data_IF_674817576386
#
_entry.id   IF_674817576386
#
_cell.length_a   1.000
_cell.length_b   1.000
_cell.length_c   1.000
_cell.angle_alpha   90.00
_cell.angle_beta   90.00
_cell.angle_gamma   90.00
#
_symmetry.space_group_name_H-M   'P 1'
#
loop_
_entity.id
_entity.type
_entity.pdbx_description
1 polymer ?
#
# COMPACT_ATOMS: atom_id res chain seq x y z
N UNK A 1 -7.17 9.95 67.89
CA UNK A 1 -6.79 10.77 66.39
C UNK A 1 -5.60 9.95 65.64
N UNK A 2 -6.02 9.30 64.67
CA UNK A 2 -4.78 8.83 63.47
C UNK A 2 -5.75 8.76 62.28
N UNK A 3 -5.46 9.75 61.28
CA UNK A 3 -6.15 10.16 59.87
C UNK A 3 -5.08 9.28 59.10
N UNK A 4 -5.90 8.54 58.27
CA UNK A 4 -5.30 7.50 57.30
C UNK A 4 -5.41 8.89 55.91
N UNK A 5 -4.09 8.34 55.23
CA UNK A 5 -3.91 9.16 54.00
C UNK A 5 -3.29 8.21 53.14
N UNK A 6 -4.20 7.11 52.21
CA UNK A 6 -3.67 6.46 51.17
C UNK A 6 -3.37 7.10 49.94
N UNK A 7 -2.42 7.69 49.45
CA UNK A 7 -2.38 8.18 47.80
C UNK A 7 -2.65 7.63 46.90
N UNK A 8 -3.73 7.74 46.08
CA UNK A 8 -4.05 7.09 44.86
C UNK A 8 -3.28 8.26 43.93
N UNK A 9 -2.38 7.21 43.11
CA UNK A 9 -1.60 7.83 42.27
C UNK A 9 -2.46 7.67 40.93
N UNK A 10 -2.71 8.68 40.43
CA UNK A 10 -3.32 8.77 39.20
C UNK A 10 -2.32 8.73 37.54
N UNK A 11 -2.19 7.76 36.88
CA UNK A 11 -1.39 7.33 36.03
C UNK A 11 -1.57 8.30 34.42
N UNK A 12 -1.29 9.21 34.54
CA UNK A 12 -1.88 9.82 33.00
C UNK A 12 -1.22 9.09 32.05
N UNK A 13 -2.81 8.63 31.38
CA UNK A 13 -2.02 7.69 29.65
C UNK A 13 -1.80 9.42 28.80
N UNK A 14 -0.73 8.84 28.66
CA UNK A 14 -0.31 9.97 27.25
C UNK A 14 -0.63 9.20 26.46
N UNK A 15 -1.74 9.98 25.34
CA UNK A 15 -2.25 9.57 24.07
C UNK A 15 -0.88 9.85 23.32
N UNK A 16 0.21 9.13 22.70
CA UNK A 16 0.79 8.96 21.81
C UNK A 16 0.82 9.63 20.51
N UNK A 17 0.28 9.96 19.76
CA UNK A 17 0.00 10.28 18.56
C UNK A 17 0.56 9.42 17.55
N UNK A 18 -0.35 8.91 16.63
CA UNK A 18 0.26 7.84 15.84
C UNK A 18 1.04 8.67 14.76
N UNK A 19 1.93 9.26 14.52
CA UNK A 19 2.69 9.69 13.08
C UNK A 19 2.88 8.38 12.12
N UNK A 20 2.63 9.06 11.02
CA UNK A 20 2.68 8.02 9.94
C UNK A 20 3.92 7.32 9.34
N UNK A 21 4.12 6.30 9.69
CA UNK A 21 5.58 5.99 8.80
C UNK A 21 6.04 6.57 7.20
N UNK A 22 7.20 7.35 7.80
CA UNK A 22 7.66 7.84 6.61
C UNK A 22 9.23 6.73 5.90
N UNK A 23 8.77 6.27 4.83
CA UNK A 23 9.49 6.19 3.83
C UNK A 23 10.99 7.21 3.72
N UNK A 24 12.40 6.03 3.97
CA UNK A 24 13.59 6.76 3.99
C UNK A 24 14.04 7.94 2.74
N UNK A 25 14.75 8.70 3.14
CA UNK A 25 14.59 9.86 2.39
C UNK A 25 15.35 10.03 0.63
N UNK A 26 14.16 9.52 0.08
CA UNK A 26 13.79 9.87 -1.66
C UNK A 26 14.07 11.12 -2.14
N UNK A 27 14.69 11.18 -3.07
CA UNK A 27 15.08 12.57 -3.65
C UNK A 27 13.73 12.73 -4.55
N UNK A 28 12.62 11.67 -4.75
CA UNK A 28 11.06 12.14 -5.38
C UNK A 28 10.71 13.31 -5.83
N UNK A 29 10.61 13.95 -6.86
CA UNK A 29 9.72 15.14 -6.96
C UNK A 29 8.64 14.63 -6.30
N UNK A 30 7.83 15.81 -5.18
CA UNK A 30 6.66 15.41 -4.87
C UNK A 30 5.37 15.06 -5.32
N UNK A 31 4.50 14.21 -5.17
CA UNK A 31 3.34 13.62 -5.89
C UNK A 31 1.88 14.57 -5.53
N UNK A 32 1.38 14.33 -6.11
CA UNK A 32 0.13 15.01 -6.01
C UNK A 32 -1.36 14.55 -6.28
N UNK A 33 -2.25 13.82 -5.46
CA UNK A 33 -3.41 13.48 -5.69
C UNK A 33 -4.30 13.97 -5.68
N UNK A 34 -5.38 13.98 -6.97
CA UNK A 34 -6.46 14.32 -7.53
C UNK A 34 -7.23 13.68 -6.98
N UNK A 35 -9.01 13.21 -6.19
CA UNK A 35 -9.33 12.23 -6.13
C UNK A 35 -11.33 12.46 -6.23
N UNK A 36 -11.75 11.63 -7.05
CA UNK A 36 -13.21 11.91 -7.77
C UNK A 36 -14.09 11.05 -7.05
N UNK A 37 -14.93 11.51 -5.94
CA UNK A 37 -15.57 10.78 -5.21
C UNK A 37 -17.56 10.98 -5.33
N UNK A 38 -18.46 10.81 -6.01
CA UNK A 38 -19.58 10.63 -6.34
C UNK A 38 -19.93 11.93 -7.81
N UNK A 39 -18.57 11.60 -8.89
CA UNK A 39 -18.68 12.35 -10.16
C UNK A 39 -17.94 14.12 -9.35
N UNK A 40 -17.80 13.96 -8.12
CA UNK A 40 -17.12 15.47 -7.59
C UNK A 40 -15.49 15.05 -7.75
N UNK A 41 -14.64 15.91 -8.74
CA UNK A 41 -13.24 15.91 -8.50
C UNK A 41 -12.59 16.79 -7.57
N UNK A 42 -11.56 16.34 -6.55
CA UNK A 42 -11.06 17.40 -5.96
C UNK A 42 -10.11 16.99 -5.53
N UNK A 43 -8.77 18.11 -5.79
CA UNK A 43 -7.36 18.12 -5.82
C UNK A 43 -6.67 19.29 -4.52
N UNK A 44 -6.61 19.15 -3.81
CA UNK A 44 -6.22 20.19 -2.57
C UNK A 44 -4.63 20.42 -3.01
N UNK A 45 -4.85 22.13 -2.97
CA UNK A 45 -3.36 22.44 -3.52
C UNK A 45 -2.27 22.38 -2.57
N UNK A 46 -0.85 22.44 -3.15
CA UNK A 46 -0.06 21.98 -2.38
C UNK A 46 -0.15 22.64 -0.81
N UNK A 47 0.38 21.89 0.24
CA UNK A 47 0.45 22.21 2.17
C UNK A 47 -1.31 22.13 2.59
N UNK A 48 -2.30 22.11 1.40
CA UNK A 48 -3.64 21.83 1.63
C UNK A 48 -3.96 20.83 1.72
N UNK A 49 -5.21 20.12 2.61
CA UNK A 49 -5.77 19.12 2.87
C UNK A 49 -6.69 19.49 2.45
N UNK A 50 -7.56 18.82 1.85
CA UNK A 50 -8.98 17.79 1.90
C UNK A 50 -9.47 17.31 2.62
N UNK A 51 -10.48 16.86 3.10
CA UNK A 51 -10.80 16.20 4.68
C UNK A 51 -12.48 15.87 3.53
N UNK A 52 -13.18 14.86 3.70
CA UNK A 52 -14.27 14.69 3.29
C UNK A 52 -14.24 13.26 4.36
N UNK A 53 -16.34 13.38 5.07
CA UNK A 53 -16.07 12.68 6.24
C UNK A 53 -18.13 12.14 6.01
N UNK A 54 -18.04 10.98 6.87
CA UNK A 54 -19.68 10.13 6.63
C UNK A 54 -20.02 10.28 5.72
N UNK A 55 -19.32 9.88 4.06
CA UNK A 55 -20.17 10.07 2.49
C UNK A 55 -20.86 9.01 2.53
N UNK A 56 -22.25 8.97 1.81
CA UNK A 56 -22.50 7.52 1.35
C UNK A 56 -21.73 7.60 -0.57
N UNK A 57 -21.30 6.60 -0.45
CA UNK A 57 -20.71 6.21 -1.65
C UNK A 57 -21.16 5.14 -2.33
N UNK A 58 -21.00 5.39 -3.98
CA UNK A 58 -21.72 4.19 -5.40
C UNK A 58 -20.56 4.14 -5.97
N UNK A 59 -20.43 3.29 -6.69
CA UNK A 59 -19.52 3.14 -7.84
C UNK A 59 -18.32 2.95 -7.57
N UNK A 60 -17.34 3.80 -7.89
CA UNK A 60 -15.77 4.13 -8.12
C UNK A 60 -15.63 5.27 -7.29
N UNK A 61 -14.53 5.33 -6.53
CA UNK A 61 -14.00 6.67 -6.40
C UNK A 61 -12.17 6.35 -6.87
N UNK A 62 -12.22 6.97 -7.96
CA UNK A 62 -11.07 7.17 -8.99
C UNK A 62 -9.79 8.22 -7.97
N UNK A 63 -8.75 7.31 -7.99
CA UNK A 63 -7.55 8.60 -7.30
C UNK A 63 -6.41 8.35 -9.04
N UNK A 64 -6.26 9.82 -9.08
CA UNK A 64 -5.28 9.80 -9.63
C UNK A 64 -3.97 10.74 -9.55
N UNK A 65 -2.88 10.77 -9.09
CA UNK A 65 -1.53 10.81 -8.93
C UNK A 65 -0.59 11.41 -10.20
N UNK A 66 0.39 12.42 -9.59
CA UNK A 66 1.14 12.24 -10.68
C UNK A 66 1.92 11.39 -11.03
N UNK A 67 2.80 10.11 -10.24
CA UNK A 67 3.14 9.15 -10.13
C UNK A 67 2.78 7.93 -10.34
N UNK A 68 1.91 7.77 -9.55
CA UNK A 68 0.61 6.73 -9.63
C UNK A 68 -1.19 6.80 -9.68
N UNK A 69 -2.15 6.11 -10.12
CA UNK A 69 -3.32 5.98 -10.06
C UNK A 69 -3.97 4.92 -10.30
N UNK A 70 -5.06 4.53 -9.34
CA UNK A 70 -6.01 3.58 -9.11
C UNK A 70 -7.58 4.13 -8.91
N UNK A 71 -7.77 2.60 -9.15
CA UNK A 71 -9.44 2.83 -8.55
C UNK A 71 -9.86 2.13 -7.59
N UNK A 72 -11.00 2.77 -6.62
CA UNK A 72 -11.12 1.92 -5.24
C UNK A 72 -12.88 1.55 -5.91
N UNK A 73 -13.73 0.16 -6.11
CA UNK A 73 -14.35 -0.09 -6.32
C UNK A 73 -15.48 -0.43 -4.99
N UNK A 74 -16.67 0.09 -4.99
CA UNK A 74 -17.27 -0.04 -3.81
C UNK A 74 -17.98 -1.53 -3.72
N UNK A 75 -18.70 -2.54 -4.48
CA UNK A 75 -18.87 -3.40 -4.70
C UNK A 75 -18.24 -4.32 -3.94
N UNK A 76 -16.93 -4.22 -3.53
CA UNK A 76 -15.89 -5.30 -3.31
C UNK A 76 -14.68 -4.62 -2.62
N UNK A 77 -15.14 -3.36 -2.22
CA UNK A 77 -13.53 -2.48 -1.64
C UNK A 77 -12.09 -2.65 -2.46
N UNK A 78 -12.06 -3.25 -3.42
CA UNK A 78 -11.12 -3.56 -4.10
C UNK A 78 -10.62 -2.73 -4.56
N UNK A 79 -9.19 -2.90 -5.04
CA UNK A 79 -8.30 -1.72 -5.95
C UNK A 79 -8.29 -1.96 -7.01
N UNK A 80 -8.38 -1.61 -8.35
CA UNK A 80 -8.28 -1.79 -9.47
C UNK A 80 -6.82 -0.88 -10.63
N UNK A 81 -6.46 -1.20 -11.26
CA UNK A 81 -5.59 -0.54 -12.10
C UNK A 81 -4.22 0.31 -11.85
N UNK A 82 -3.90 0.04 -10.78
CA UNK A 82 -2.97 0.52 -9.59
C UNK A 82 -1.71 0.60 -11.10
N UNK A 83 -1.38 1.69 -11.45
CA UNK A 83 -0.74 1.97 -12.37
C UNK A 83 0.58 3.27 -12.02
N UNK A 84 1.78 2.55 -12.51
CA UNK A 84 2.88 3.69 -12.16
C UNK A 84 2.40 4.93 -13.84
N UNK A 85 2.51 6.14 -13.65
CA UNK A 85 2.55 7.03 -15.21
C UNK A 85 3.62 6.64 -15.70
N UNK A 86 4.61 7.06 -15.38
CA UNK A 86 5.68 6.96 -16.12
C UNK A 86 6.58 8.10 -15.85
N UNK A 87 5.74 9.43 -15.11
CA UNK A 87 5.93 10.57 -15.56
C UNK A 87 7.92 10.98 -14.75
N UNK A 88 8.14 11.48 -14.98
CA UNK A 88 9.80 11.70 -15.19
C UNK A 88 10.23 12.40 -13.47
N UNK A 89 11.02 11.32 -12.74
CA UNK A 89 11.24 11.17 -11.95
C UNK A 89 13.15 10.17 -12.08
N UNK A 90 13.71 10.64 -10.39
CA UNK A 90 15.02 9.93 -10.69
C UNK A 90 14.61 8.93 -10.09
N UNK A 91 13.64 8.59 -9.70
CA UNK A 91 13.18 7.23 -8.79
C UNK A 91 12.18 6.58 -10.22
N UNK A 92 11.57 6.90 -11.24
CA UNK A 92 10.75 5.94 -11.93
C UNK A 92 11.38 5.14 -12.62
N UNK A 93 10.51 3.96 -12.35
CA UNK A 93 10.59 2.88 -12.83
C UNK A 93 10.15 2.08 -14.38
N UNK A 94 9.33 3.19 -14.84
CA UNK A 94 8.61 2.94 -15.99
C UNK A 94 8.62 3.89 -17.19
N UNK A 95 8.68 4.41 -18.06
CA UNK A 95 8.62 5.51 -19.04
C UNK A 95 7.12 5.32 -19.82
N UNK A 96 6.75 4.72 -19.69
CA UNK A 96 4.91 4.90 -20.21
C UNK A 96 3.40 4.33 -19.08
N UNK A 97 2.47 4.71 -18.84
CA UNK A 97 1.57 4.21 -18.08
C UNK A 97 1.59 2.80 -17.84
N UNK A 98 1.94 2.30 -16.84
CA UNK A 98 2.00 0.59 -16.67
C UNK A 98 1.22 0.46 -15.55
N UNK A 99 0.13 -0.82 -15.83
CA UNK A 99 -0.57 -1.06 -14.67
C UNK A 99 0.03 -2.03 -13.82
N UNK A 100 0.39 -2.02 -12.64
CA UNK A 100 1.30 -2.82 -12.02
C UNK A 100 0.33 -4.07 -11.36
N UNK A 101 -0.85 -3.41 -10.66
CA UNK A 101 -1.50 -4.39 -10.32
C UNK A 101 -3.44 -4.02 -11.01
N UNK A 102 -3.49 -5.22 -11.77
CA UNK A 102 -4.64 -4.99 -12.69
C UNK A 102 -5.63 -5.34 -11.51
N UNK A 103 -5.80 -5.77 -9.50
CA UNK A 103 -6.70 -6.03 -9.27
C UNK A 103 -5.34 -6.30 -8.00
N UNK A 104 -6.25 -5.79 -6.69
CA UNK A 104 -6.18 -6.26 -5.25
C UNK A 104 -7.68 -6.04 -4.85
N UNK A 105 -8.18 -7.46 -4.42
CA UNK A 105 -9.60 -7.32 -4.11
C UNK A 105 -9.85 -8.51 -2.79
N UNK A 106 -10.20 -7.75 -1.69
CA UNK A 106 -10.53 -8.47 -0.48
C UNK A 106 -11.98 -9.35 -0.99
N UNK A 107 -11.89 -10.79 -0.38
CA UNK A 107 -13.08 -11.61 -0.57
C UNK A 107 -13.94 -11.28 0.62
N UNK A 108 -14.94 -10.16 0.60
CA UNK A 108 -16.13 -9.63 1.56
C UNK A 108 -17.36 -9.92 1.51
N UNK A 109 -17.77 -10.82 2.99
CA UNK A 109 -19.02 -11.21 2.89
C UNK A 109 -20.35 -10.23 2.87
N UNK A 110 -21.37 -10.54 2.20
CA UNK A 110 -22.51 -9.85 2.09
C UNK A 110 -22.60 -8.40 3.30
N UNK A 111 -22.47 -9.40 5.10
CA UNK A 111 -22.39 -8.47 5.94
C UNK A 111 -21.32 -7.31 5.93
N UNK A 112 -20.36 -8.12 6.04
CA UNK A 112 -19.10 -6.78 5.53
C UNK A 112 -19.20 -5.83 4.51
N UNK A 113 -19.89 -5.84 3.32
CA UNK A 113 -20.48 -4.73 2.31
C UNK A 113 -21.35 -4.04 2.48
N UNK A 114 -22.52 -4.30 3.71
CA UNK A 114 -23.74 -3.74 4.02
C UNK A 114 -23.50 -2.64 4.87
N UNK A 115 -24.21 -1.89 4.50
CA UNK A 115 -24.09 -0.06 4.71
C UNK A 115 -22.70 0.28 4.60
N UNK A 116 -21.92 -0.12 3.55
CA UNK A 116 -20.25 0.74 3.07
C UNK A 116 -20.74 2.24 3.04
N UNK A 117 -19.91 3.31 4.11
CA UNK A 117 -19.84 4.41 4.23
C UNK A 117 -18.63 5.03 3.82
N UNK A 118 -18.04 6.21 3.32
CA UNK A 118 -16.77 6.44 3.61
C UNK A 118 -16.63 7.44 4.56
N UNK A 119 -16.50 6.66 5.65
CA UNK A 119 -16.79 7.30 6.82
C UNK A 119 -15.25 8.92 6.92
N UNK A 120 -14.26 8.75 6.59
CA UNK A 120 -13.24 9.52 6.38
C UNK A 120 -12.26 9.54 5.20
N UNK A 121 -12.19 10.87 3.98
CA UNK A 121 -10.91 10.62 3.37
C UNK A 121 -10.39 11.79 3.43
N UNK A 122 -8.79 11.37 3.72
CA UNK A 122 -8.43 13.00 3.70
C UNK A 122 -7.18 12.13 2.57
N UNK A 123 -6.97 13.93 1.88
CA UNK A 123 -5.94 13.89 0.93
C UNK A 123 -5.04 14.94 1.30
N UNK A 124 -3.58 14.79 1.21
CA UNK A 124 -2.90 16.07 1.79
C UNK A 124 -1.75 15.40 1.13
N UNK A 125 -1.17 16.68 0.03
CA UNK A 125 -0.06 16.63 -0.82
C UNK A 125 0.24 15.15 -1.35
N UNK A 126 1.14 14.53 -1.51
CA UNK A 126 1.14 13.27 -2.14
C UNK A 126 0.79 11.74 -1.21
N UNK A 127 0.01 12.28 -0.37
CA UNK A 127 -1.07 11.08 0.88
C UNK A 127 -2.45 11.56 0.50
N UNK A 128 -3.17 9.52 0.59
CA UNK A 128 -4.37 9.52 0.55
C UNK A 128 -4.12 8.59 1.53
N UNK A 129 -5.06 8.67 2.74
CA UNK A 129 -6.03 7.40 3.46
C UNK A 129 -7.48 7.62 3.06
N UNK A 130 -8.16 6.56 3.12
CA UNK A 130 -9.99 6.53 2.88
C UNK A 130 -9.66 4.55 3.57
N UNK A 131 -11.07 5.62 4.71
CA UNK A 131 -11.45 4.68 5.79
C UNK A 131 -12.95 4.67 5.23
N UNK A 132 -13.26 2.93 5.50
CA UNK A 132 -14.44 2.79 5.04
C UNK A 132 -15.39 2.14 6.49
N UNK A 133 -16.15 2.78 6.80
CA UNK A 133 -17.36 1.80 7.73
C UNK A 133 -18.49 1.18 6.86
N UNK A 134 -18.45 -0.25 7.07
CA UNK A 134 -19.57 -1.09 6.81
C UNK A 134 -20.13 -1.66 8.06
N UNK A 135 -21.02 -2.85 7.68
CA UNK A 135 -21.89 -3.14 8.86
C UNK A 135 -20.96 -4.46 9.60
N UNK A 136 -20.00 -5.14 9.20
CA UNK A 136 -18.92 -5.85 9.72
C UNK A 136 -17.68 -5.14 10.56
N UNK A 137 -17.84 -3.98 9.88
CA UNK A 137 -16.14 -3.64 11.01
C UNK A 137 -15.86 -2.46 10.01
N UNK A 138 -14.42 -1.81 9.63
CA UNK A 138 -13.64 -0.83 9.04
C UNK A 138 -12.54 -1.93 7.68
N UNK A 139 -12.72 -0.54 6.67
CA UNK A 139 -11.84 -1.12 5.66
C UNK A 139 -10.89 -0.03 5.56
N UNK A 140 -9.72 0.24 5.49
CA UNK A 140 -8.83 1.23 5.72
C UNK A 140 -7.87 1.01 4.35
N UNK A 141 -7.91 1.98 3.21
CA UNK A 141 -6.95 1.93 2.02
C UNK A 141 -6.21 3.49 2.60
N UNK A 142 -4.68 3.42 2.02
CA UNK A 142 -3.68 3.88 2.22
C UNK A 142 -2.77 4.35 1.34
N UNK A 143 -2.20 5.67 0.20
CA UNK A 143 -2.01 5.52 -0.77
C UNK A 143 -0.53 6.47 -0.62
N UNK A 144 0.74 6.58 -0.78
CA UNK A 144 1.26 8.05 -1.46
C UNK A 144 1.74 8.02 -2.89
N UNK A 145 1.79 8.98 -3.62
CA UNK A 145 2.30 9.04 -5.08
C UNK A 145 3.34 9.38 -5.03
N UNK A 146 4.05 8.31 -4.88
CA UNK A 146 5.36 8.58 -5.34
C UNK A 146 6.09 7.59 -6.60
N UNK A 147 7.28 7.95 -7.10
CA UNK A 147 7.36 7.62 -8.58
C UNK A 147 7.71 5.69 -8.19
N UNK A 148 8.48 5.37 -7.28
CA UNK A 148 8.23 4.00 -6.52
C UNK A 148 6.74 3.38 -6.49
N UNK A 149 5.56 3.93 -6.29
CA UNK A 149 4.41 3.55 -5.73
C UNK A 149 4.31 4.06 -4.16
N UNK A 150 5.09 4.48 -3.82
CA UNK A 150 5.29 5.09 -2.05
C UNK A 150 4.92 3.86 -1.03
N UNK A 151 4.04 4.20 -0.33
CA UNK A 151 3.89 3.45 0.70
C UNK A 151 1.96 3.19 -0.04
N UNK A 152 1.76 1.74 -0.28
CA UNK A 152 0.49 1.48 -0.37
C UNK A 152 -0.16 0.54 0.28
N UNK A 153 -1.29 0.40 0.94
CA UNK A 153 -1.51 -0.60 2.14
C UNK A 153 -3.31 -0.55 2.05
N UNK A 154 -4.03 -2.10 2.17
CA UNK A 154 -5.17 -2.82 2.33
C UNK A 154 -5.19 -2.80 3.93
N UNK A 155 -5.93 -2.29 4.88
CA UNK A 155 -6.13 -3.20 6.09
C UNK A 155 -7.78 -2.90 6.06
N UNK A 156 -7.75 -4.47 7.38
CA UNK A 156 -8.97 -4.89 7.88
C UNK A 156 -9.38 -4.30 9.13
N UNK A 157 -10.67 -4.20 9.65
CA UNK A 157 -10.80 -4.03 11.12
C UNK A 157 -11.93 -5.23 10.94
N UNK A 158 -12.02 -6.16 10.04
CA UNK A 158 -13.27 -7.51 10.75
C UNK A 158 -12.90 -8.24 11.71
N UNK A 159 -13.33 -9.44 12.26
CA UNK A 159 -13.67 -9.82 13.13
C UNK A 159 -13.28 -11.41 12.95
N UNK A 160 -13.57 -11.56 11.59
CA UNK A 160 -13.20 -12.71 10.76
C UNK A 160 -11.79 -12.38 9.68
N UNK A 161 -11.24 -13.51 9.72
CA UNK A 161 -10.09 -13.55 8.51
C UNK A 161 -10.57 -13.28 7.21
N UNK A 162 -9.77 -12.58 5.94
CA UNK A 162 -10.13 -12.11 4.64
C UNK A 162 -9.67 -12.39 3.72
N UNK A 163 -9.79 -12.94 2.80
CA UNK A 163 -9.11 -13.39 1.78
C UNK A 163 -8.41 -12.43 0.86
N UNK A 164 -7.58 -12.32 0.28
CA UNK A 164 -7.33 -10.76 -0.97
C UNK A 164 -6.72 -11.85 -1.73
N UNK A 165 -6.97 -11.14 -3.19
CA UNK A 165 -6.25 -11.93 -4.21
C UNK A 165 -5.57 -10.77 -5.00
N UNK A 166 -4.47 -10.95 -5.48
CA UNK A 166 -3.46 -9.41 -6.13
C UNK A 166 -3.39 -10.40 -7.37
N UNK A 167 -3.94 -9.85 -8.24
CA UNK A 167 -3.71 -10.02 -9.82
C UNK A 167 -2.65 -9.27 -10.39
N UNK A 168 -1.30 -9.13 -10.89
CA UNK A 168 -0.31 -8.35 -11.79
C UNK A 168 -1.15 -7.63 -12.89
N UNK A 169 -0.31 -6.74 -13.34
CA UNK A 169 -1.09 -6.15 -14.83
C UNK A 169 -0.26 -7.03 -15.94
N UNK A 170 -0.77 -6.62 -16.74
CA UNK A 170 -0.21 -7.49 -18.45
C UNK A 170 0.88 -7.10 -18.13
N UNK A 171 2.20 -8.55 -18.67
CA UNK A 171 3.24 -8.14 -18.96
C UNK A 171 4.24 -8.00 -17.29
N UNK A 172 3.86 -8.36 -16.50
CA UNK A 172 4.07 -8.13 -14.99
C UNK A 172 4.37 -10.04 -14.49
N UNK A 173 4.74 -10.35 -14.14
CA UNK A 173 5.35 -11.84 -13.48
C UNK A 173 5.92 -11.75 -12.01
N UNK A 174 5.87 -12.45 -11.03
CA UNK A 174 6.05 -13.01 -9.85
C UNK A 174 7.47 -13.35 -10.37
N UNK A 175 8.38 -13.75 -9.85
CA UNK A 175 9.88 -14.60 -9.62
C UNK A 175 10.29 -14.53 -8.50
N UNK A 176 11.24 -15.53 -8.29
CA UNK A 176 12.09 -15.61 -7.21
C UNK A 176 13.75 -14.77 -7.48
N UNK A 177 14.18 -13.84 -6.69
CA UNK A 177 15.32 -12.98 -7.15
C UNK A 177 16.03 -13.89 -6.52
N UNK A 178 17.32 -13.82 -7.19
CA UNK A 178 18.36 -14.60 -6.90
C UNK A 178 19.17 -14.42 -6.01
N UNK A 179 19.42 -13.32 -5.75
CA UNK A 179 20.04 -12.42 -4.73
C UNK A 179 19.25 -12.43 -3.40
N UNK A 180 18.16 -12.47 -3.48
CA UNK A 180 17.37 -12.54 -1.79
C UNK A 180 16.70 -13.68 -1.46
N UNK A 181 16.57 -14.57 -2.74
CA UNK A 181 15.45 -15.54 -2.57
C UNK A 181 14.36 -15.32 -2.02
N UNK A 182 14.11 -14.42 -2.14
CA UNK A 182 12.40 -13.35 -2.07
C UNK A 182 11.64 -13.33 -3.28
N UNK A 183 10.22 -13.75 -3.30
CA UNK A 183 9.46 -13.44 -4.28
C UNK A 183 9.18 -11.88 -4.72
N UNK A 184 9.89 -11.69 -5.68
CA UNK A 184 9.37 -10.00 -6.08
C UNK A 184 8.35 -10.08 -7.57
N UNK A 185 7.66 -8.95 -8.09
CA UNK A 185 7.27 -8.78 -9.34
C UNK A 185 8.38 -7.60 -9.82
N UNK A 186 7.86 -8.31 -11.12
CA UNK A 186 8.33 -6.92 -12.54
C UNK A 186 8.26 -7.34 -13.74
N UNK A 187 8.67 -6.61 -14.48
CA UNK A 187 8.33 -6.33 -16.20
C UNK A 187 9.66 -7.49 -17.07
N UNK A 188 10.74 -7.39 -16.32
CA UNK A 188 11.83 -7.90 -16.46
C UNK A 188 13.31 -7.00 -17.24
N UNK A 189 12.76 -5.53 -17.19
CA UNK A 189 12.90 -4.53 -18.53
C UNK A 189 13.88 -4.31 -17.23
N UNK A 190 15.50 -3.98 -18.04
CA UNK A 190 16.42 -3.57 -17.20
C UNK A 190 16.80 -2.29 -17.24
N UNK A 191 17.49 -1.61 -15.93
CA UNK A 191 17.14 -0.48 -15.79
C UNK A 191 18.11 0.70 -16.92
N UNK A 192 17.84 1.65 -17.30
CA UNK A 192 18.66 2.63 -18.04
C UNK A 192 19.06 3.66 -17.02
N UNK A 193 20.54 3.90 -17.19
CA UNK A 193 21.19 4.78 -16.93
C UNK A 193 21.11 6.59 -16.57
N UNK A 194 20.41 6.50 -18.00
CA UNK A 194 20.92 7.80 -18.55
C UNK A 194 20.02 8.41 -19.51
N UNK A 195 19.48 9.60 -19.92
CA UNK A 195 19.10 10.29 -21.24
C UNK A 195 17.38 10.65 -20.77
N UNK A 196 16.79 10.73 -22.02
CA UNK A 196 15.43 10.70 -21.48
C UNK A 196 14.43 10.11 -21.28
N UNK A 197 15.03 8.72 -21.36
CA UNK A 197 14.11 7.05 -21.36
C UNK A 197 14.67 6.39 -20.07
N UNK A 198 15.69 7.24 -19.16
CA UNK A 198 16.69 6.74 -17.85
C UNK A 198 15.38 6.24 -17.07
N UNK A 199 15.46 5.06 -16.46
CA UNK A 199 14.41 4.38 -15.72
C UNK A 199 15.12 3.16 -14.76
N UNK A 200 14.82 3.09 -13.64
CA UNK A 200 15.14 1.84 -12.99
C UNK A 200 14.39 0.58 -13.13
N UNK A 201 14.34 -0.30 -12.42
CA UNK A 201 14.22 -1.73 -13.11
C UNK A 201 12.93 -1.75 -12.48
N UNK A 202 11.68 -1.80 -12.69
CA UNK A 202 10.39 -2.60 -12.07
C UNK A 202 10.25 -3.69 -11.30
N UNK A 203 10.81 -3.25 -10.38
CA UNK A 203 10.52 -4.11 -8.92
C UNK A 203 9.74 -3.62 -7.76
N UNK A 204 8.83 -5.15 -7.63
CA UNK A 204 8.18 -5.22 -6.46
C UNK A 204 8.11 -6.31 -5.61
N UNK A 205 7.23 -6.14 -4.01
CA UNK A 205 7.01 -7.27 -3.46
C UNK A 205 5.61 -7.17 -2.81
N UNK A 206 4.54 -8.07 -2.68
CA UNK A 206 3.49 -8.31 -1.52
C UNK A 206 4.40 -7.54 -0.24
N UNK A 207 3.48 -6.83 0.47
CA UNK A 207 3.99 -6.25 1.89
C UNK A 207 3.14 -6.48 2.95
N UNK A 208 2.85 -8.23 3.60
CA UNK A 208 1.97 -8.46 4.40
C UNK A 208 1.99 -8.38 5.78
N UNK A 209 1.19 -8.24 7.12
CA UNK A 209 1.38 -8.29 8.34
C UNK A 209 -0.04 -8.65 8.95
N UNK A 210 0.11 -9.95 9.26
CA UNK A 210 -0.54 -11.03 10.16
C UNK A 210 -1.55 -11.46 8.60
N UNK A 211 -0.65 -12.10 7.93
CA UNK A 211 -1.07 -12.07 6.46
C UNK A 211 0.04 -13.31 6.40
N UNK A 212 -0.91 -14.38 5.80
CA UNK A 212 -0.28 -15.63 5.23
C UNK A 212 -0.52 -16.18 3.62
N UNK A 213 0.45 -16.25 2.89
CA UNK A 213 0.42 -16.55 1.63
C UNK A 213 -0.47 -17.94 1.21
N UNK A 214 -1.57 -17.84 0.75
CA UNK A 214 -2.14 -19.53 0.45
C UNK A 214 -1.60 -19.39 -0.75
N UNK A 215 -1.84 -19.48 -1.79
CA UNK A 215 -1.36 -19.58 -3.19
C UNK A 215 -0.29 -18.72 -3.88
N UNK A 216 0.16 -19.19 -5.16
CA UNK A 216 0.99 -18.40 -6.05
C UNK A 216 1.47 -18.64 -7.10
N UNK A 217 0.53 -17.87 -8.69
CA UNK A 217 0.98 -18.13 -9.94
C UNK A 217 2.02 -17.02 -10.44
N UNK A 218 2.48 -17.19 -12.00
CA UNK A 218 3.37 -16.26 -12.29
C UNK A 218 2.26 -14.72 -11.92
N UNK A 219 1.14 -15.27 -11.98
CA UNK A 219 0.50 -13.59 -11.67
C UNK A 219 0.07 -12.88 -11.47
N UNK A 220 -0.77 -14.25 -9.86
CA UNK A 220 -1.37 -14.29 -9.12
C UNK A 220 -1.42 -14.70 -7.70
N UNK A 221 -1.51 -13.69 -6.84
CA UNK A 221 -1.06 -14.34 -5.03
C UNK A 221 -2.65 -14.32 -4.52
N UNK A 222 -2.54 -15.36 -3.50
CA UNK A 222 -3.72 -15.09 -2.57
C UNK A 222 -3.56 -15.31 -0.82
N UNK A 223 -3.85 -14.27 -0.27
CA UNK A 223 -3.06 -14.08 1.10
C UNK A 223 -4.63 -14.40 1.50
N UNK A 224 -4.47 -14.98 3.08
CA UNK A 224 -5.24 -15.06 4.01
C UNK A 224 -4.44 -13.64 5.50
N UNK A 225 -5.18 -12.53 5.22
CA UNK A 225 -5.13 -11.86 6.23
C UNK A 225 -5.95 -11.91 7.94
N UNK A 226 -5.31 -12.03 8.60
CA UNK A 226 -6.18 -11.85 10.23
C UNK A 226 -6.76 -10.95 9.98
N UNK A 227 -7.93 -10.75 11.54
CA UNK A 227 -8.04 -9.09 12.16
C UNK A 227 -6.55 -8.57 12.23
N UNK A 228 -6.64 -7.38 12.06
CA UNK A 228 -6.16 -6.36 12.75
C UNK A 228 -4.68 -6.18 11.65
N UNK A 229 -4.47 -7.52 10.69
CA UNK A 229 -3.80 -7.43 9.60
C UNK A 229 -3.71 -6.64 8.69
N UNK A 230 -3.05 -6.63 7.85
CA UNK A 230 -2.95 -5.97 6.60
C UNK A 230 -1.94 -6.36 5.47
N UNK A 231 -2.15 -6.05 3.72
CA UNK A 231 -1.91 -6.18 2.95
C UNK A 231 -1.37 -5.20 1.97
N UNK A 232 0.02 -4.67 1.68
CA UNK A 232 0.45 -3.71 0.79
C UNK A 232 1.48 -4.03 -0.12
N UNK A 233 2.31 -3.33 -0.48
CA UNK A 233 3.18 -3.38 -1.44
C UNK A 233 4.27 -2.50 -1.34
N UNK A 234 5.52 -3.10 -1.77
CA UNK A 234 6.13 -2.10 -1.91
C UNK A 234 7.04 -1.94 -3.05
N UNK A 235 7.74 -1.38 -3.68
CA UNK A 235 8.56 -1.36 -5.06
C UNK A 235 9.98 -0.97 -5.27
N UNK A 236 10.49 -0.31 -6.09
CA UNK A 236 11.92 0.10 -6.22
C UNK A 236 13.14 -0.72 -4.96
N UNK A 237 13.89 -0.25 -4.48
CA UNK A 237 15.06 -0.65 -4.11
C UNK A 237 14.39 -1.40 -2.79
N UNK A 238 13.34 -0.62 -2.10
CA UNK A 238 12.53 -0.98 -0.67
C UNK A 238 11.64 -3.00 -0.93
N UNK A 239 11.74 -3.22 -2.16
CA UNK A 239 11.27 -4.39 -2.38
C UNK A 239 12.33 -5.18 -2.49
N UNK A 240 13.57 -5.00 -2.62
CA UNK A 240 14.57 -5.83 -2.90
C UNK A 240 15.69 -5.83 -1.43
N UNK A 241 15.34 -4.71 -0.89
CA UNK A 241 16.25 -4.35 0.73
C UNK A 241 16.67 -5.81 1.38
N UNK A 242 17.60 -6.20 2.47
CA UNK A 242 17.70 -7.18 2.71
C UNK A 242 17.82 -7.40 3.81
N UNK A 243 15.73 -6.58 4.43
CA UNK A 243 15.60 -6.16 5.63
C UNK A 243 14.85 -8.05 5.92
N UNK A 244 15.26 -8.45 7.53
CA UNK A 244 13.90 -9.18 8.03
C UNK A 244 12.35 -8.91 7.39
N UNK A 245 11.75 -10.46 7.36
CA UNK A 245 10.58 -10.54 6.49
C UNK A 245 9.62 -9.34 7.40
N UNK A 246 8.78 -9.33 7.30
CA UNK A 246 7.91 -8.61 8.05
C UNK A 246 7.24 -9.54 9.64
N UNK A 247 7.71 -8.81 10.83
CA UNK A 247 7.96 -9.49 11.69
C UNK A 247 6.03 -9.45 12.50
N UNK A 248 5.88 -10.83 12.95
CA UNK A 248 4.17 -11.03 12.86
C UNK A 248 4.38 -10.08 14.61
N UNK A 249 3.52 -9.25 14.60
CA UNK A 249 2.96 -7.90 15.01
C UNK A 249 1.70 -7.77 15.51
N UNK A 250 0.96 -8.20 16.73
CA UNK A 250 -0.32 -8.18 17.12
C UNK A 250 -1.09 -6.79 18.00
N UNK A 251 0.01 -5.92 17.84
CA UNK A 251 -0.25 -4.34 18.86
C UNK A 251 0.68 -3.22 18.40
N UNK A 252 0.10 -2.07 17.89
CA UNK A 252 0.85 -1.36 17.93
C UNK A 252 2.74 -1.23 16.88
N UNK A 253 2.17 -2.19 16.08
CA UNK A 253 3.18 -2.33 14.96
C UNK A 253 3.61 -1.29 13.89
N UNK A 254 4.23 -0.38 14.35
CA UNK A 254 5.30 0.32 13.62
C UNK A 254 6.46 -0.41 13.13
N UNK A 255 7.09 -0.47 12.31
CA UNK A 255 8.17 -1.31 11.58
C UNK A 255 9.31 -0.40 12.91
N UNK A 256 9.29 -1.29 13.81
CA UNK A 256 10.35 -1.00 15.13
C UNK A 256 11.82 -1.14 14.79
N UNK A 257 11.78 -1.64 13.29
CA UNK A 257 13.03 -2.48 12.79
C UNK A 257 14.44 -1.11 12.85
N UNK A 258 13.47 0.11 12.19
CA UNK A 258 14.27 1.59 12.19
C UNK A 258 15.13 1.27 10.68
N UNK A 259 15.06 0.66 9.69
CA UNK A 259 15.46 0.60 8.59
C UNK A 259 15.21 1.23 7.72
N UNK A 260 15.73 2.55 8.07
CA UNK A 260 15.78 3.84 7.27
C UNK A 260 16.59 3.67 6.05
N UNK A 261 16.43 2.34 5.12
CA UNK A 261 16.80 1.91 3.94
C UNK A 261 18.66 2.08 3.93
N UNK A 262 18.86 1.39 5.03
CA UNK A 262 20.15 1.37 5.51
C UNK A 262 20.72 0.04 5.68
N UNK A 263 20.60 -0.50 4.82
CA UNK A 263 20.46 -1.75 4.39
C UNK A 263 21.25 -2.28 3.08
N UNK A 264 21.87 -3.00 3.09
CA UNK A 264 22.81 -3.55 1.50
C UNK A 264 21.46 -3.89 0.29
N UNK A 265 21.11 -2.91 -0.71
CA UNK A 265 20.09 -3.05 -2.05
C UNK A 265 21.06 -4.02 -2.84
N UNK A 266 20.89 -5.31 -3.18
CA UNK A 266 21.25 -5.87 -4.24
C UNK A 266 21.24 -5.34 -5.50
N UNK A 267 22.08 -5.84 -6.56
CA UNK A 267 22.41 -5.75 -7.57
C UNK A 267 21.12 -6.15 -8.53
N UNK A 268 20.06 -4.99 -9.41
CA UNK A 268 19.09 -5.69 -9.94
C UNK A 268 19.41 -7.02 -10.71
N UNK A 269 17.91 -8.43 -11.00
CA UNK A 269 18.34 -9.06 -11.54
C UNK A 269 18.60 -9.14 -12.99
N UNK A 270 19.00 -10.20 -13.44
CA UNK A 270 19.26 -10.28 -14.79
C UNK A 270 18.25 -11.39 -15.69
N UNK A 271 17.56 -11.27 -16.56
CA UNK A 271 16.90 -12.09 -17.20
C UNK A 271 15.79 -12.59 -16.53
N UNK A 272 15.02 -11.94 -14.87
CA UNK A 272 14.44 -12.56 -14.18
C UNK A 272 13.15 -13.81 -15.12
N UNK A 273 12.85 -14.46 -14.60
CA UNK A 273 11.43 -15.88 -15.26
C UNK A 273 10.79 -15.84 -14.72
N UNK A 274 9.69 -15.78 -15.08
CA UNK A 274 8.47 -16.35 -14.52
C UNK A 274 8.10 -17.59 -13.62
N UNK A 275 7.79 -17.50 -12.21
CA UNK A 275 7.54 -18.59 -11.75
C UNK A 275 6.55 -19.46 -12.39
N UNK A 276 7.28 -20.71 -12.43
CA UNK A 276 6.65 -22.05 -12.99
C UNK A 276 5.21 -21.94 -12.64
N UNK A 277 4.07 -22.08 -13.67
CA UNK A 277 3.13 -22.59 -13.25
C UNK A 277 2.70 -23.59 -12.79
N UNK A 278 2.11 -23.82 -11.62
CA UNK A 278 2.23 -24.97 -11.35
C UNK A 278 0.39 -24.98 -10.99
#
# INVERSE_FOLDING_TARGET
MAATLAAVTVAAVALVGVAPAQASGKTSTGGDYAVTVNGTTTNPAVGKEYKLRDTAVTGTIAVRGKHNGFDIRLADLGVYDYTLTGAPDTQRMVTAPTVVFASKVPSLTAAQLAGTTLSSLEVKDDTLVAIFTTGAGKFKIQAKDGAQGGIFQMETEFAAPVTFTHTLGAGLFYFTNPYTGKINFGNGTPAVTSGSGAHQMLLGKDSPQVATKTSQTATTTTWTVQPGGRLGGVLGEDAIELSAGATNCTSDCQAQNQIRGSLPVPPDPVDPTPLATR
#
